data_IF_410328101774
#
_entry.id   IF_410328101774
#
_cell.length_a   1.000
_cell.length_b   1.000
_cell.length_c   1.000
_cell.angle_alpha   90.00
_cell.angle_beta   90.00
_cell.angle_gamma   90.00
#
_symmetry.space_group_name_H-M   'P 1'
#
loop_
_entity.id
_entity.type
_entity.pdbx_description
1 polymer ?
#
# COMPACT_ATOMS: atom_id res chain seq x y z
N UNK A 1 -5.48 -4.76 -2.45
CA UNK A 1 -5.37 -4.20 -3.43
C UNK A 1 -5.11 -4.97 -4.57
N UNK A 2 -5.48 -5.16 -6.16
CA UNK A 2 -4.49 -6.02 -6.77
C UNK A 2 -4.22 -5.20 -8.39
N UNK A 3 -2.80 -4.95 -8.95
CA UNK A 3 -2.90 -5.19 -9.93
C UNK A 3 -2.72 -6.56 -11.05
N UNK A 4 -4.00 -6.53 -11.64
CA UNK A 4 -4.23 -8.07 -12.22
C UNK A 4 -3.78 -7.62 -13.70
N UNK A 5 -3.11 -8.90 -14.38
CA UNK A 5 -2.39 -8.95 -15.70
C UNK A 5 -3.54 -9.43 -16.62
N UNK A 6 -3.47 -8.97 -18.04
CA UNK A 6 -4.90 -9.79 -18.77
C UNK A 6 -3.98 -11.25 -18.79
N UNK A 7 -4.89 -12.29 -19.27
CA UNK A 7 -4.67 -13.05 -19.54
C UNK A 7 -4.00 -13.17 -21.11
N UNK A 8 -3.04 -14.55 -21.08
CA UNK A 8 -2.35 -14.71 -22.03
C UNK A 8 -2.93 -15.22 -23.56
N UNK A 9 -3.85 -15.67 -23.27
CA UNK A 9 -5.08 -16.23 -24.56
C UNK A 9 -5.53 -14.66 -25.05
N UNK A 10 -5.89 -13.78 -24.83
CA UNK A 10 -6.32 -12.25 -24.90
C UNK A 10 -4.84 -11.40 -25.06
N UNK A 11 -3.47 -11.84 -24.78
CA UNK A 11 -2.64 -11.19 -25.57
C UNK A 11 -1.59 -12.44 -25.75
N UNK A 12 -1.53 -13.08 -27.00
CA UNK A 12 -0.82 -13.61 -27.58
C UNK A 12 0.69 -13.60 -28.21
N UNK A 13 0.93 -12.34 -28.23
CA UNK A 13 2.29 -11.72 -28.45
C UNK A 13 3.25 -11.49 -27.01
N UNK A 14 2.54 -11.98 -26.26
CA UNK A 14 3.60 -11.64 -24.75
C UNK A 14 4.77 -12.64 -24.80
N UNK A 15 4.66 -13.86 -24.96
CA UNK A 15 5.70 -14.96 -25.50
C UNK A 15 6.83 -14.34 -26.71
N UNK A 16 6.65 -13.41 -27.26
CA UNK A 16 7.18 -13.27 -28.35
C UNK A 16 8.16 -12.18 -28.35
N UNK A 17 7.47 -10.98 -27.92
CA UNK A 17 7.25 -9.67 -27.87
C UNK A 17 7.91 -8.76 -26.18
N UNK A 18 7.14 -9.90 -25.36
CA UNK A 18 7.33 -9.78 -23.73
C UNK A 18 6.06 -9.13 -23.69
N UNK A 19 5.70 -8.27 -22.13
CA UNK A 19 4.81 -7.71 -21.84
C UNK A 19 5.08 -6.07 -21.64
N UNK A 20 4.53 -5.42 -22.78
CA UNK A 20 4.12 -4.19 -22.92
C UNK A 20 2.88 -3.74 -21.68
N UNK A 21 3.77 -2.61 -21.00
CA UNK A 21 2.91 -2.57 -20.13
C UNK A 21 2.98 -0.78 -20.38
N UNK A 22 0.93 -0.34 -20.33
CA UNK A 22 0.75 1.42 -20.37
C UNK A 22 0.90 1.90 -18.88
N UNK A 23 1.45 2.49 -18.56
CA UNK A 23 1.34 2.90 -17.24
C UNK A 23 0.08 3.75 -16.79
N UNK A 24 -0.37 4.23 -17.47
CA UNK A 24 -1.71 4.99 -16.74
C UNK A 24 -2.92 3.86 -17.16
N UNK A 25 -2.66 3.12 -18.12
CA UNK A 25 -3.98 2.14 -18.55
C UNK A 25 -4.24 0.65 -17.90
N UNK A 26 -2.89 -0.21 -17.50
CA UNK A 26 -2.58 -1.07 -16.97
C UNK A 26 -2.16 -1.01 -15.73
N UNK A 27 -1.75 -0.32 -15.33
CA UNK A 27 -1.81 0.11 -13.57
C UNK A 27 -2.53 0.06 -12.64
N UNK A 28 -3.88 0.35 -13.09
CA UNK A 28 -4.91 1.34 -12.76
C UNK A 28 -5.44 -0.02 -11.65
N UNK A 29 -5.53 -0.44 -10.24
CA UNK A 29 -5.40 -1.16 -9.19
C UNK A 29 -7.04 -1.41 -8.67
N UNK A 30 -7.44 -2.38 -8.71
CA UNK A 30 -8.96 -2.99 -8.45
C UNK A 30 -8.34 -3.14 -6.75
N UNK A 31 -9.68 -2.48 -6.26
CA UNK A 31 -10.33 -2.32 -4.59
C UNK A 31 -11.07 -3.40 -4.40
N UNK A 32 -12.30 -3.26 -5.03
CA UNK A 32 -13.56 -4.11 -4.49
C UNK A 32 -14.46 -3.55 -5.92
N UNK A 33 -15.37 -4.71 -5.85
CA UNK A 33 -16.54 -4.58 -6.97
C UNK A 33 -17.56 -3.96 -6.27
N UNK A 34 -18.55 -3.57 -6.91
CA UNK A 34 -19.80 -2.62 -6.95
C UNK A 34 -20.74 -3.72 -5.64
N UNK A 35 -20.53 -4.91 -6.36
CA UNK A 35 -21.56 -5.85 -5.51
C UNK A 35 -21.27 -5.82 -4.03
N UNK A 36 -20.17 -6.64 -3.80
CA UNK A 36 -19.80 -6.61 -2.46
C UNK A 36 -19.38 -5.94 -1.32
N UNK A 37 -19.15 -4.15 -2.00
CA UNK A 37 -19.74 -2.80 -1.79
C UNK A 37 -20.54 -3.00 -1.15
N UNK A 38 -21.99 -2.65 -1.97
CA UNK A 38 -23.27 -2.82 -1.30
C UNK A 38 -23.42 -3.70 -0.66
N UNK A 39 -23.19 -5.04 -1.01
CA UNK A 39 -23.97 -5.81 0.59
C UNK A 39 -23.44 -5.36 1.89
N UNK A 40 -22.01 -5.02 1.95
CA UNK A 40 -21.36 -4.61 3.29
C UNK A 40 -22.23 -3.60 3.49
N UNK A 41 -22.96 -2.42 2.69
CA UNK A 41 -23.52 -1.90 3.33
C UNK A 41 -24.91 -2.03 4.13
N UNK A 42 -25.46 -3.18 3.36
CA UNK A 42 -26.22 -3.95 4.08
C UNK A 42 -26.17 -4.32 5.70
N UNK A 43 -25.12 -5.05 5.49
CA UNK A 43 -24.97 -5.64 6.93
C UNK A 43 -24.64 -4.48 8.11
N UNK A 44 -24.12 -3.73 7.76
CA UNK A 44 -24.08 -1.99 8.29
C UNK A 44 -25.61 -1.12 9.07
N UNK A 45 -26.55 -1.68 8.22
CA UNK A 45 -27.35 -0.45 8.23
C UNK A 45 -28.81 -0.63 9.56
N UNK A 46 -28.26 -1.16 10.82
CA UNK A 46 -29.41 -0.60 11.33
C UNK A 46 -29.61 0.15 12.45
N UNK A 47 -28.76 1.87 11.66
CA UNK A 47 -29.07 3.17 12.47
C UNK A 47 -29.14 4.08 10.93
N UNK A 48 -29.66 5.37 11.89
CA UNK A 48 -30.48 6.64 10.53
C UNK A 48 -29.22 6.86 9.95
N UNK A 49 -29.05 6.72 8.42
CA UNK A 49 -28.35 7.77 8.10
C UNK A 49 -28.45 9.09 7.26
N UNK A 50 -28.32 10.12 8.21
CA UNK A 50 -28.41 11.44 7.30
C UNK A 50 -27.86 11.33 6.29
N UNK A 51 -28.19 12.00 5.18
CA UNK A 51 -27.05 11.95 4.05
C UNK A 51 -27.01 13.43 4.48
N UNK A 52 -25.23 13.53 4.53
CA UNK A 52 -24.61 14.48 4.08
C UNK A 52 -24.47 14.56 2.77
N UNK A 53 -25.00 15.40 1.82
CA UNK A 53 -24.73 15.82 0.27
C UNK A 53 -23.39 16.20 0.21
N UNK A 54 -22.20 16.20 0.98
CA UNK A 54 -20.96 16.78 0.49
C UNK A 54 -20.45 16.02 0.51
N UNK A 55 -20.40 14.79 -0.52
CA UNK A 55 -19.50 13.98 -0.60
C UNK A 55 -18.33 14.28 -1.30
N UNK A 56 -17.06 14.68 -0.73
CA UNK A 56 -15.75 14.25 -1.91
C UNK A 56 -15.76 13.36 -2.75
N UNK A 57 -16.26 13.98 -4.30
CA UNK A 57 -16.22 13.26 -5.13
C UNK A 57 -15.00 12.55 -5.88
N UNK A 58 -13.14 13.29 -5.59
CA UNK A 58 -12.66 12.77 -6.05
C UNK A 58 -12.20 11.29 -5.80
N UNK A 59 -12.46 10.42 -5.16
CA UNK A 59 -12.55 9.51 -4.85
C UNK A 59 -13.36 8.63 -4.14
N UNK A 60 -13.61 6.90 -4.64
CA UNK A 60 -14.51 6.13 -4.38
C UNK A 60 -14.58 6.03 -2.94
N UNK A 61 -15.55 6.18 -1.95
CA UNK A 61 -16.47 6.45 -0.75
C UNK A 61 -15.53 5.27 -0.23
N UNK A 62 -15.30 3.85 -0.40
CA UNK A 62 -14.80 2.49 0.02
C UNK A 62 -13.54 3.08 0.51
N UNK A 63 -12.35 3.60 -0.45
CA UNK A 63 -11.20 3.86 0.13
C UNK A 63 -11.31 5.02 1.53
N UNK A 64 -11.87 5.66 1.14
CA UNK A 64 -11.93 6.80 2.46
C UNK A 64 -12.66 6.70 3.55
N UNK A 65 -13.28 5.63 3.68
CA UNK A 65 -14.26 4.90 4.89
C UNK A 65 -13.14 3.97 5.08
N UNK A 66 -11.92 3.26 4.29
CA UNK A 66 -10.54 2.81 5.15
C UNK A 66 -9.62 3.19 5.87
N UNK A 67 -9.31 4.65 5.43
CA UNK A 67 -8.34 5.42 5.68
C UNK A 67 -8.85 5.85 7.22
N UNK A 68 -10.00 6.32 7.12
CA UNK A 68 -11.13 6.78 8.10
C UNK A 68 -11.01 6.31 9.18
N UNK A 69 -11.08 4.49 8.84
CA UNK A 69 -11.38 3.74 10.03
C UNK A 69 -9.67 3.30 10.64
N UNK A 70 -8.49 3.82 9.83
CA UNK A 70 -7.27 3.49 10.42
C UNK A 70 -6.89 5.10 10.91
N UNK A 71 -7.14 5.56 10.27
CA UNK A 71 -6.98 7.01 11.20
C UNK A 71 -7.49 7.16 12.55
N UNK A 72 -8.88 6.55 12.50
CA UNK A 72 -9.20 6.68 13.81
C UNK A 72 -10.42 8.59 13.64
N UNK A 73 -10.81 8.75 12.46
CA UNK A 73 -11.22 10.01 12.35
C UNK A 73 -12.76 9.86 11.13
N UNK A 74 -13.56 10.21 10.90
CA UNK A 74 -14.84 10.53 9.90
C UNK A 74 -13.75 10.36 8.58
N UNK A 75 -14.84 10.23 7.23
CA UNK A 75 -14.30 10.53 6.40
C UNK A 75 -14.50 11.69 5.76
N UNK A 76 -15.29 12.69 6.45
CA UNK A 76 -15.42 13.76 6.03
C UNK A 76 -14.49 15.07 6.95
N UNK A 77 -13.65 14.69 7.79
CA UNK A 77 -12.10 15.20 8.56
C UNK A 77 -11.37 14.92 7.73
N UNK A 78 -10.84 14.02 6.65
CA UNK A 78 -10.32 14.14 6.05
C UNK A 78 -9.73 15.04 4.38
N UNK A 79 -8.95 16.34 5.01
CA UNK A 79 -8.18 17.27 3.73
C UNK A 79 -7.85 16.64 2.97
N UNK A 80 -6.86 15.52 2.81
CA UNK A 80 -5.90 15.18 1.71
C UNK A 80 -5.26 14.00 2.33
N UNK A 81 -4.32 13.36 1.13
CA UNK A 81 -3.88 12.12 1.86
C UNK A 81 -2.61 11.99 0.55
N UNK A 82 -1.32 11.71 1.45
CA UNK A 82 -0.28 10.64 0.33
C UNK A 82 -0.04 9.75 0.72
N UNK A 83 -0.44 8.31 -0.20
CA UNK A 83 -0.62 7.17 0.15
C UNK A 83 0.56 6.73 -1.47
N UNK A 84 1.21 5.27 -0.72
CA UNK A 84 2.18 4.79 -1.34
C UNK A 84 1.85 3.70 -1.20
N UNK A 85 1.73 2.77 -2.45
CA UNK A 85 0.76 0.98 -2.62
C UNK A 85 2.42 0.60 -2.14
N UNK A 86 2.15 -0.41 -1.37
CA UNK A 86 3.38 -1.31 -0.85
C UNK A 86 3.26 -2.93 -1.00
N UNK A 87 3.82 -3.69 -1.45
CA UNK A 87 3.44 -5.23 -1.19
C UNK A 87 3.46 -5.29 0.13
N UNK A 88 2.57 -6.12 0.49
CA UNK A 88 2.51 -7.02 2.05
C UNK A 88 2.76 -8.16 2.02
N UNK A 89 3.55 -8.75 0.99
CA UNK A 89 4.65 -9.61 1.63
C UNK A 89 5.87 -9.07 2.77
N UNK A 90 5.91 -10.01 3.52
CA UNK A 90 7.16 -9.55 4.28
C UNK A 90 8.61 -9.71 4.28
N UNK A 91 9.36 -9.07 3.94
CA UNK A 91 10.92 -9.19 3.73
C UNK A 91 11.40 -10.36 4.54
N UNK A 92 12.33 -11.28 3.79
CA UNK A 92 12.35 -12.16 4.45
C UNK A 92 14.09 -12.73 4.30
N UNK A 93 15.09 -13.62 5.06
CA UNK A 93 16.45 -14.29 4.40
C UNK A 93 16.22 -15.41 3.55
N UNK A 94 16.36 -15.31 2.19
CA UNK A 94 16.88 -16.30 1.51
C UNK A 94 17.80 -17.06 0.80
N UNK A 95 17.59 -17.89 -0.25
CA UNK A 95 19.04 -18.87 -0.72
C UNK A 95 19.04 -20.52 -0.01
N UNK A 96 19.77 -20.84 -0.78
CA UNK A 96 19.70 -22.19 0.06
C UNK A 96 20.62 -22.32 1.16
N UNK A 97 20.91 -21.28 1.04
CA UNK A 97 22.67 -21.15 2.14
C UNK A 97 22.22 -19.65 3.07
N UNK A 98 20.84 -19.01 3.33
CA UNK A 98 20.26 -18.20 3.31
C UNK A 98 21.37 -16.98 3.40
N UNK A 99 22.10 -16.71 2.30
CA UNK A 99 22.84 -15.47 2.05
C UNK A 99 22.20 -14.28 1.48
N UNK A 100 20.82 -14.58 1.04
CA UNK A 100 20.36 -13.26 0.30
C UNK A 100 18.92 -12.45 1.19
N UNK A 101 19.14 -11.20 1.16
CA UNK A 101 17.74 -10.72 1.70
C UNK A 101 16.73 -10.13 0.65
N UNK A 102 15.17 -10.86 0.62
CA UNK A 102 14.75 -10.50 -0.21
C UNK A 102 13.54 -9.42 0.23
N UNK A 103 13.43 -8.59 0.05
CA UNK A 103 12.88 -7.24 0.31
C UNK A 103 12.25 -5.98 -0.73
N UNK A 104 11.12 -5.50 -0.49
CA UNK A 104 10.96 -4.59 -1.03
C UNK A 104 11.89 -3.29 -0.54
N UNK A 105 11.87 -2.21 -1.59
CA UNK A 105 12.54 -1.02 -1.24
C UNK A 105 13.83 -1.25 -0.58
N UNK A 106 14.92 -1.99 -0.72
CA UNK A 106 16.31 -2.10 -0.55
C UNK A 106 16.78 -0.93 -1.33
N UNK A 107 16.88 -0.68 -2.22
CA UNK A 107 17.47 0.83 -3.00
C UNK A 107 15.82 2.22 -1.71
N UNK A 108 15.97 3.19 -1.08
CA UNK A 108 17.55 2.92 -0.27
C UNK A 108 17.44 2.96 1.08
N UNK A 109 16.40 2.27 1.85
CA UNK A 109 16.11 1.67 2.98
C UNK A 109 17.30 1.40 3.80
N UNK A 110 18.14 0.37 2.92
CA UNK A 110 18.77 0.14 3.60
C UNK A 110 20.32 0.49 3.85
N UNK A 111 20.41 1.59 3.02
CA UNK A 111 21.90 2.01 3.25
C UNK A 111 21.06 2.90 5.02
N UNK A 112 20.10 3.94 4.66
CA UNK A 112 19.54 4.83 5.85
C UNK A 112 19.20 3.91 6.75
N UNK A 113 19.00 3.10 6.36
CA UNK A 113 19.10 1.61 8.06
C UNK A 113 20.12 1.78 8.76
N UNK A 114 21.44 1.58 8.24
CA UNK A 114 23.02 0.88 8.39
C UNK A 114 23.46 2.61 9.02
N UNK A 115 23.29 3.58 8.32
CA UNK A 115 23.27 5.05 8.57
C UNK A 115 23.17 5.37 9.87
N UNK A 116 21.58 5.25 10.29
CA UNK A 116 21.16 5.41 11.37
C UNK A 116 21.45 4.53 12.08
N UNK A 117 22.05 3.37 12.00
CA UNK A 117 22.33 2.38 12.83
C UNK A 117 24.01 2.64 14.02
N UNK A 118 24.73 3.25 12.68
CA UNK A 118 26.14 3.70 13.33
C UNK A 118 26.16 5.02 13.59
N UNK A 119 25.25 5.98 13.44
CA UNK A 119 24.91 6.96 14.14
C UNK A 119 24.41 7.19 16.01
N UNK A 120 23.46 6.27 15.78
CA UNK A 120 22.92 5.71 17.07
C UNK A 120 24.18 4.93 18.00
N UNK A 121 24.42 4.10 17.56
CA UNK A 121 26.13 3.55 18.04
C UNK A 121 26.88 4.28 18.48
N UNK A 122 27.48 5.30 17.77
CA UNK A 122 28.49 6.01 18.56
C UNK A 122 27.49 7.52 19.39
N UNK A 123 26.58 7.66 19.44
CA UNK A 123 25.71 8.89 20.46
C UNK A 123 25.92 7.84 21.85
N UNK A 124 26.00 6.23 21.82
CA UNK A 124 25.79 6.08 23.06
C UNK A 124 27.26 5.77 23.65
N UNK A 125 28.18 5.46 22.70
CA UNK A 125 30.06 5.37 22.92
C UNK A 125 30.24 6.75 23.68
N UNK A 126 29.92 7.74 23.47
CA UNK A 126 30.46 9.11 24.04
C UNK A 126 29.46 9.69 25.23
N UNK A 127 28.62 8.87 25.84
CA UNK A 127 28.17 8.98 26.69
C UNK A 127 28.84 7.93 27.82
N UNK A 128 29.03 6.57 27.82
CA UNK A 128 30.71 6.08 28.47
C UNK A 128 31.78 6.09 28.52
N UNK A 129 32.15 7.53 27.73
CA UNK A 129 33.59 7.88 28.12
C UNK A 129 33.60 9.31 28.93
N UNK A 130 32.65 10.20 29.29
CA UNK A 130 32.06 10.74 29.96
C UNK A 130 31.64 10.87 31.68
N UNK A 131 31.70 9.37 31.99
CA UNK A 131 30.97 9.20 32.82
C UNK A 131 32.32 7.89 33.69
#
# INVERSE_FOLDING_TARGET
>A
MRIPTLAIHLDRTISSEGLKVNNQSHLVPVLATCIKNEMQKFVADNGPKQASENANTKHHPLLLQLIAKEANCEPGEICDFELQLCDTQPSVVAGATKEFIFSGRLDNLCMSFCSLKVCLADSFTYSYQIL
#
